data_IF_358784392911
#
_entry.id   IF_358784392911
#
_cell.length_a   1.000
_cell.length_b   1.000
_cell.length_c   1.000
_cell.angle_alpha   90.00
_cell.angle_beta   90.00
_cell.angle_gamma   90.00
#
_symmetry.space_group_name_H-M   'P 1'
#
loop_
_entity.id
_entity.type
_entity.pdbx_description
1 polymer ?
#
# COMPACT_ATOMS: atom_id res chain seq x y z
N UNK A 1 21.38 -20.78 -4.68
CA UNK A 1 19.42 -20.12 -4.36
C UNK A 1 18.26 -20.73 -4.26
N UNK A 2 18.91 -21.94 -5.20
CA UNK A 2 17.29 -22.61 -5.43
C UNK A 2 17.20 -23.61 -4.06
N UNK A 3 18.13 -24.02 -3.31
CA UNK A 3 17.89 -24.79 -1.92
C UNK A 3 17.10 -24.59 -0.83
N UNK A 4 16.87 -23.21 -0.76
CA UNK A 4 16.25 -22.40 0.68
C UNK A 4 14.66 -22.31 0.77
N UNK A 5 14.04 -22.84 -0.68
CA UNK A 5 12.75 -22.99 -0.94
C UNK A 5 12.11 -24.62 -0.59
N UNK A 6 12.85 -25.54 -0.36
CA UNK A 6 12.28 -27.06 -0.30
C UNK A 6 11.58 -27.14 1.28
N UNK A 7 11.86 -26.50 1.87
CA UNK A 7 11.58 -26.60 3.49
C UNK A 7 10.64 -26.24 4.11
N UNK A 8 9.62 -25.18 3.32
CA UNK A 8 8.40 -24.48 3.39
C UNK A 8 7.25 -25.59 3.00
N UNK A 9 7.64 -26.46 2.24
CA UNK A 9 6.32 -26.95 1.58
C UNK A 9 5.87 -28.34 2.17
N UNK A 10 6.54 -28.08 3.34
CA UNK A 10 5.84 -29.87 4.06
C UNK A 10 4.53 -29.93 4.82
N UNK A 11 4.06 -28.66 5.14
CA UNK A 11 3.20 -28.92 6.59
C UNK A 11 1.69 -27.70 5.71
N UNK A 12 0.79 -28.84 5.12
CA UNK A 12 -0.76 -27.97 4.85
C UNK A 12 -0.58 -26.95 3.45
N UNK A 13 -1.15 -28.32 2.32
CA UNK A 13 -1.25 -27.42 1.39
C UNK A 13 -2.87 -26.13 1.25
N UNK A 14 -1.67 -24.56 1.59
CA UNK A 14 -2.91 -23.32 1.41
C UNK A 14 -2.33 -23.62 -0.31
N UNK A 15 -4.00 -23.62 -0.42
CA UNK A 15 -4.65 -23.68 -2.24
C UNK A 15 -3.91 -21.91 -2.87
N UNK A 16 -3.52 -20.97 -2.12
CA UNK A 16 -3.38 -19.42 -2.56
C UNK A 16 -1.66 -19.82 -3.08
N UNK A 17 -0.89 -20.61 -2.05
CA UNK A 17 0.72 -20.32 -2.47
C UNK A 17 0.62 -20.87 -4.04
N UNK A 18 0.02 -22.03 -4.27
CA UNK A 18 0.24 -22.51 -5.65
C UNK A 18 -0.41 -21.33 -6.35
N UNK A 19 -1.08 -20.05 -6.38
CA UNK A 19 -1.24 -19.30 -7.03
C UNK A 19 -0.13 -17.82 -7.19
N UNK A 20 0.25 -18.52 -6.09
CA UNK A 20 1.41 -17.06 -5.59
C UNK A 20 2.85 -17.15 -6.59
N UNK A 21 2.76 -18.74 -6.68
CA UNK A 21 3.90 -19.25 -7.28
C UNK A 21 4.50 -18.81 -8.83
N UNK A 22 3.41 -18.09 -9.93
CA UNK A 22 3.62 -17.97 -10.72
C UNK A 22 4.09 -16.32 -11.04
N UNK A 23 3.57 -15.82 -9.94
CA UNK A 23 3.80 -13.95 -9.06
C UNK A 23 5.05 -14.33 -8.78
N UNK A 24 5.90 -15.17 -7.54
CA UNK A 24 7.20 -15.01 -7.70
C UNK A 24 8.31 -15.19 -8.70
N UNK A 25 7.68 -16.54 -9.08
CA UNK A 25 8.14 -16.55 -10.73
C UNK A 25 8.52 -15.28 -11.86
N UNK A 26 7.21 -14.82 -11.99
CA UNK A 26 6.83 -13.50 -12.68
C UNK A 26 7.66 -12.05 -12.28
N UNK A 27 7.78 -11.79 -11.22
CA UNK A 27 8.76 -11.37 -10.25
C UNK A 27 10.02 -11.62 -10.48
N UNK A 28 10.97 -12.60 -10.01
CA UNK A 28 12.59 -12.29 -10.68
C UNK A 28 12.63 -12.86 -12.17
N UNK A 29 11.65 -13.00 -13.33
CA UNK A 29 11.93 -12.52 -14.80
C UNK A 29 12.00 -11.39 -15.17
N UNK A 30 10.99 -10.12 -14.28
CA UNK A 30 10.75 -8.95 -14.78
C UNK A 30 11.72 -8.19 -13.72
N UNK A 31 12.43 -8.66 -12.87
CA UNK A 31 14.12 -7.86 -12.73
C UNK A 31 15.04 -7.78 -13.41
N UNK A 32 15.72 -6.85 -13.71
CA UNK A 32 16.61 -6.76 -15.04
C UNK A 32 17.82 -7.62 -14.27
N UNK A 33 18.78 -8.54 -14.67
CA UNK A 33 19.76 -9.46 -14.26
C UNK A 33 20.70 -8.49 -13.19
N UNK A 34 20.69 -8.70 -12.08
CA UNK A 34 21.58 -8.39 -10.99
C UNK A 34 22.44 -8.37 -11.26
N UNK A 35 23.79 -6.71 -11.63
CA UNK A 35 25.39 -6.81 -11.80
C UNK A 35 26.15 -7.57 -10.47
N UNK A 36 26.74 -8.48 -10.68
CA UNK A 36 27.41 -9.18 -9.45
C UNK A 36 28.42 -8.40 -9.04
N UNK A 37 28.13 -7.24 -8.20
CA UNK A 37 29.43 -6.69 -7.53
C UNK A 37 28.58 -6.00 -6.30
N UNK A 38 28.65 -6.98 -4.76
CA UNK A 38 28.57 -7.35 -3.99
C UNK A 38 29.80 -7.62 -3.05
N UNK A 39 30.75 -6.90 -2.94
CA UNK A 39 31.70 -6.90 -1.35
C UNK A 39 31.22 -7.51 -0.23
N UNK A 40 31.53 -8.72 -0.33
CA UNK A 40 31.00 -9.35 1.52
C UNK A 40 31.80 -8.62 2.19
N UNK A 41 31.03 -7.80 2.97
CA UNK A 41 31.39 -7.33 4.56
C UNK A 41 31.01 -7.95 5.95
N UNK A 42 32.10 -8.97 6.33
CA UNK A 42 31.52 -9.59 7.44
C UNK A 42 32.63 -8.53 8.41
N UNK A 43 32.02 -7.90 9.35
CA UNK A 43 32.82 -8.36 10.74
C UNK A 43 32.26 -7.29 11.60
N UNK A 44 31.62 -7.96 13.15
CA UNK A 44 31.25 -6.92 14.22
C UNK A 44 32.77 -7.44 15.30
N UNK A 45 33.34 -6.08 14.95
CA UNK A 45 34.88 -5.94 16.20
C UNK A 45 33.93 -4.95 17.19
N UNK A 46 33.75 -5.76 18.23
CA UNK A 46 34.15 -5.06 19.77
C UNK A 46 35.05 -4.76 20.80
N UNK A 47 36.03 -3.64 20.80
CA UNK A 47 36.46 -3.28 22.05
C UNK A 47 36.28 -2.39 22.35
N UNK A 48 36.84 -2.06 23.97
CA UNK A 48 36.99 -1.23 24.37
C UNK A 48 38.21 0.00 24.95
N UNK A 49 38.25 1.10 24.55
CA UNK A 49 39.46 1.62 25.38
C UNK A 49 39.26 3.36 25.26
N UNK A 50 39.60 3.70 26.86
CA UNK A 50 39.53 4.70 26.96
C UNK A 50 40.75 5.81 26.45
N UNK A 51 40.24 7.29 26.89
CA UNK A 51 41.64 8.60 26.92
C UNK A 51 41.78 9.31 25.94
N UNK A 52 41.75 10.67 26.73
CA UNK A 52 42.46 11.84 26.47
C UNK A 52 43.39 12.40 25.27
N UNK A 53 42.56 13.77 25.36
CA UNK A 53 43.40 15.24 25.26
C UNK A 53 44.63 15.84 24.26
N UNK A 54 44.42 17.01 24.00
CA UNK A 54 45.76 17.75 23.25
C UNK A 54 45.84 18.07 21.85
N UNK A 55 44.78 19.65 21.68
CA UNK A 55 45.66 20.30 21.32
C UNK A 55 46.85 19.93 19.72
N UNK A 56 46.31 21.20 18.74
CA UNK A 56 47.30 22.45 18.07
C UNK A 56 47.63 21.82 16.59
N UNK A 57 47.21 23.46 15.73
CA UNK A 57 47.67 24.09 14.93
C UNK A 57 48.00 23.35 13.48
N UNK A 58 47.96 23.61 12.20
CA UNK A 58 48.19 24.65 11.45
C UNK A 58 48.84 23.92 10.14
N UNK A 59 48.95 24.44 8.90
CA UNK A 59 49.29 24.62 7.58
C UNK A 59 48.70 24.04 6.81
N UNK A 60 48.37 24.68 5.46
CA UNK A 60 47.39 23.73 4.43
C UNK A 60 48.44 23.21 3.05
N UNK A 61 47.68 22.72 2.31
CA UNK A 61 48.42 22.75 0.68
C UNK A 61 47.27 22.40 -0.31
N UNK A 62 47.59 23.09 -1.39
CA UNK A 62 46.88 23.82 -2.93
C UNK A 62 46.79 21.85 -3.41
N UNK A 63 45.02 21.97 -3.92
CA UNK A 63 45.74 20.64 -5.10
C UNK A 63 44.62 20.34 -5.54
N UNK A 64 43.69 21.02 -6.48
CA UNK A 64 43.19 20.26 -7.39
C UNK A 64 43.28 19.45 -8.48
N UNK A 65 43.44 18.42 -8.67
CA UNK A 65 42.78 17.91 -10.37
C UNK A 65 42.35 17.13 -10.28
N UNK A 66 40.97 16.71 -11.09
CA UNK A 66 40.71 16.23 -11.99
C UNK A 66 39.46 16.33 -11.97
N UNK A 67 38.52 16.99 -13.03
CA UNK A 67 37.16 16.98 -13.53
C UNK A 67 36.94 15.54 -14.17
N UNK A 68 35.70 14.95 -14.04
CA UNK A 68 35.32 13.68 -14.53
C UNK A 68 34.48 14.77 -16.13
N UNK A 69 34.87 13.85 -16.51
CA UNK A 69 34.93 13.69 -18.25
C UNK A 69 33.86 12.29 -18.60
N UNK A 70 32.53 12.64 -18.45
CA UNK A 70 31.24 11.51 -18.50
C UNK A 70 30.58 12.36 -19.96
N UNK A 71 30.41 11.80 -20.94
CA UNK A 71 29.64 11.94 -22.29
C UNK A 71 28.09 12.33 -21.81
N UNK A 72 27.52 13.50 -22.61
CA UNK A 72 26.18 13.64 -22.59
C UNK A 72 25.72 12.87 -23.77
N UNK A 73 24.68 11.68 -23.11
CA UNK A 73 24.02 11.25 -23.98
C UNK A 73 22.75 12.11 -23.49
N UNK A 74 22.08 12.89 -24.72
CA UNK A 74 20.85 12.88 -24.63
C UNK A 74 19.92 12.11 -24.68
N UNK A 75 18.99 10.83 -23.74
CA UNK A 75 17.45 10.59 -23.84
C UNK A 75 16.54 11.53 -23.37
N UNK A 76 15.66 11.64 -25.11
CA UNK A 76 14.70 12.65 -24.85
C UNK A 76 13.03 12.42 -24.37
N UNK A 77 13.20 13.05 -23.13
CA UNK A 77 12.04 12.43 -22.15
C UNK A 77 11.17 13.59 -22.64
N UNK A 78 10.34 14.33 -23.89
CA UNK A 78 9.54 14.98 -24.52
C UNK A 78 8.31 14.22 -23.78
N UNK A 79 7.69 15.05 -22.87
CA UNK A 79 6.27 14.62 -22.30
C UNK A 79 6.20 16.06 -23.13
N UNK A 80 4.27 16.04 -23.87
CA UNK A 80 4.07 17.02 -24.13
C UNK A 80 4.13 18.18 -23.30
N UNK A 81 3.89 19.66 -23.65
CA UNK A 81 4.24 20.54 -22.57
C UNK A 81 3.05 20.67 -22.09
N UNK A 82 2.79 20.77 -20.69
CA UNK A 82 1.42 21.32 -19.88
C UNK A 82 1.20 22.90 -20.65
N UNK A 83 0.15 22.87 -21.07
CA UNK A 83 -0.25 24.00 -21.37
C UNK A 83 -1.34 24.62 -20.18
N UNK A 84 -0.86 25.38 -19.61
CA UNK A 84 -1.61 26.91 -18.72
C UNK A 84 -2.63 26.65 -19.18
N UNK A 85 -3.55 26.13 -19.10
CA UNK A 85 -4.78 27.26 -18.92
C UNK A 85 -5.85 27.40 -17.67
N UNK A 86 -6.16 28.51 -17.70
CA UNK A 86 -6.82 29.28 -16.33
C UNK A 86 -8.18 28.66 -16.19
N UNK A 87 -8.28 28.39 -15.05
CA UNK A 87 -9.79 27.61 -14.33
C UNK A 87 -10.34 26.72 -15.47
N UNK A 88 -11.24 25.34 -14.22
CA UNK A 88 -11.52 24.29 -14.33
C UNK A 88 -10.32 23.25 -14.87
N UNK A 89 -10.34 22.71 -13.90
CA UNK A 89 -9.04 21.38 -13.39
C UNK A 89 -9.76 20.39 -14.02
N UNK A 90 -9.86 20.38 -15.48
CA UNK A 90 -10.04 18.85 -15.93
C UNK A 90 -8.90 18.58 -16.58
N UNK A 91 -7.65 17.80 -15.77
CA UNK A 91 -6.71 17.40 -16.66
C UNK A 91 -7.38 15.72 -17.19
N UNK A 92 -7.76 15.88 -18.32
CA UNK A 92 -7.36 14.79 -19.67
C UNK A 92 -6.49 13.75 -19.57
N UNK A 93 -6.21 13.33 -18.58
CA UNK A 93 -4.94 12.13 -18.50
C UNK A 93 -5.60 11.00 -19.63
N UNK A 94 -4.56 11.09 -20.78
CA UNK A 94 -5.08 10.35 -22.10
C UNK A 94 -5.97 8.91 -21.56
N UNK A 95 -6.78 8.02 -22.42
CA UNK A 95 -6.91 6.93 -22.65
C UNK A 95 -5.89 6.14 -22.67
N UNK A 96 -5.67 6.03 -21.08
CA UNK A 96 -4.73 5.16 -20.79
C UNK A 96 -5.39 3.12 -20.95
N UNK A 97 -5.15 2.54 -22.01
CA UNK A 97 -5.58 1.01 -22.27
C UNK A 97 -4.27 0.67 -21.48
N UNK A 98 -4.30 0.01 -20.45
CA UNK A 98 -3.56 -0.60 -19.70
C UNK A 98 -3.30 -1.91 -19.90
N UNK A 99 -2.55 -2.30 -20.81
CA UNK A 99 -1.79 -3.73 -21.33
C UNK A 99 -0.70 -4.48 -19.96
N UNK A 100 -1.44 -5.28 -18.91
CA UNK A 100 -0.30 -6.14 -18.25
C UNK A 100 -1.02 -6.81 -17.52
N UNK A 101 -0.23 -7.43 -16.58
CA UNK A 101 -0.88 -9.09 -16.54
C UNK A 101 -1.86 -8.88 -15.08
N UNK A 102 -3.20 -9.29 -15.84
CA UNK A 102 -4.03 -8.64 -14.46
C UNK A 102 -4.62 -9.94 -13.99
N UNK A 103 -4.63 -9.56 -12.44
CA UNK A 103 -4.79 -10.75 -11.42
C UNK A 103 -5.93 -10.51 -10.96
N UNK A 104 -7.53 -11.61 -10.49
CA UNK A 104 -8.42 -10.89 -9.82
C UNK A 104 -10.06 -11.48 -10.88
N UNK A 105 -10.80 -10.36 -10.37
CA UNK A 105 -11.89 -10.64 -11.32
C UNK A 105 -11.73 -10.60 -12.96
N UNK A 106 -10.72 -9.60 -12.97
CA UNK A 106 -10.38 -8.81 -14.30
C UNK A 106 -10.20 -9.86 -15.46
N UNK A 107 -9.00 -10.57 -15.30
CA UNK A 107 -8.52 -11.75 -15.74
C UNK A 107 -7.51 -11.23 -16.76
N UNK A 108 -6.64 -12.02 -17.78
CA UNK A 108 -5.44 -12.05 -18.80
C UNK A 108 -6.22 -11.53 -19.91
N UNK A 109 -7.79 -11.61 -20.51
CA UNK A 109 -8.78 -11.83 -21.44
C UNK A 109 -9.36 -10.70 -21.70
N UNK A 110 -10.03 -10.26 -20.72
CA UNK A 110 -11.45 -9.56 -20.34
C UNK A 110 -10.98 -8.33 -21.35
N UNK A 111 -10.15 -7.65 -22.32
CA UNK A 111 -10.25 -6.69 -22.98
C UNK A 111 -10.69 -5.24 -21.78
N UNK A 112 -10.29 -5.22 -20.75
CA UNK A 112 -10.79 -4.60 -19.66
C UNK A 112 -9.90 -3.75 -19.68
N UNK A 113 -10.63 -2.28 -19.71
CA UNK A 113 -9.56 -0.69 -19.63
C UNK A 113 -9.99 -0.20 -17.99
N UNK A 114 -9.16 0.57 -17.44
CA UNK A 114 -9.59 1.72 -16.34
C UNK A 114 -9.10 3.25 -17.24
N UNK A 115 -10.17 4.03 -17.50
CA UNK A 115 -9.86 5.72 -18.18
C UNK A 115 -9.81 6.11 -16.43
N UNK A 116 -8.99 6.87 -16.75
CA UNK A 116 -8.05 7.42 -15.41
C UNK A 116 -8.67 8.83 -15.34
N UNK A 117 -9.90 9.62 -14.56
CA UNK A 117 -10.47 10.49 -14.78
C UNK A 117 -9.36 11.77 -13.61
N UNK A 118 -9.42 11.60 -12.35
CA UNK A 118 -8.42 12.51 -11.60
C UNK A 118 -7.18 11.90 -10.38
N UNK A 119 -6.25 12.22 -10.30
CA UNK A 119 -5.66 12.34 -9.20
C UNK A 119 -6.71 12.73 -8.30
N UNK A 120 -6.62 11.90 -7.24
CA UNK A 120 -7.35 12.06 -5.37
C UNK A 120 -6.12 12.17 -4.34
N UNK A 121 -4.96 11.90 -4.54
CA UNK A 121 -4.11 11.88 -3.44
C UNK A 121 -2.48 11.39 -4.16
N UNK A 122 -1.60 11.67 -3.58
CA UNK A 122 -0.16 11.26 -3.22
C UNK A 122 0.45 11.07 -2.08
N UNK A 123 0.64 9.37 -1.93
CA UNK A 123 1.41 9.31 -0.83
C UNK A 123 2.78 8.86 -0.76
N UNK A 124 3.21 8.26 0.56
CA UNK A 124 4.84 7.77 0.29
C UNK A 124 4.80 6.61 -0.83
N UNK A 125 4.00 5.87 -0.92
CA UNK A 125 3.99 4.63 -1.37
C UNK A 125 3.14 4.51 -3.08
N UNK A 126 2.81 5.66 -3.26
CA UNK A 126 1.90 5.69 -4.82
C UNK A 126 1.02 7.07 -4.50
N UNK A 127 0.08 6.33 -5.95
CA UNK A 127 -0.19 8.00 -6.50
C UNK A 127 -2.13 7.20 -6.27
N UNK A 128 -2.55 7.85 -5.87
CA UNK A 128 -4.23 7.49 -5.29
C UNK A 128 -5.04 7.98 -7.18
N UNK A 129 -5.91 7.49 -8.09
CA UNK A 129 -6.34 8.36 -8.87
C UNK A 129 -7.80 7.46 -9.00
N UNK A 130 -9.05 8.38 -9.33
CA UNK A 130 -10.31 8.03 -9.94
C UNK A 130 -10.17 7.38 -11.11
N UNK A 131 -10.68 6.37 -11.51
CA UNK A 131 -11.50 6.00 -12.64
C UNK A 131 -12.45 5.70 -13.22
N UNK A 132 -13.17 5.00 -14.90
CA UNK A 132 -14.10 4.11 -14.81
C UNK A 132 -13.51 3.26 -15.18
N UNK A 133 -14.11 1.82 -14.70
CA UNK A 133 -13.28 0.57 -15.09
C UNK A 133 -14.65 0.00 -16.10
N UNK A 134 -14.29 -0.19 -17.08
CA UNK A 134 -15.22 -0.84 -18.49
C UNK A 134 -17.06 -0.03 -18.16
N UNK A 135 -16.80 1.36 -18.83
CA UNK A 135 -18.01 2.10 -19.38
C UNK A 135 -18.90 2.47 -18.31
N UNK A 136 -19.20 1.94 -16.78
CA UNK A 136 -19.92 2.60 -16.17
C UNK A 136 -19.75 2.06 -14.54
N UNK A 137 -18.50 1.41 -14.22
CA UNK A 137 -17.87 1.28 -12.87
C UNK A 137 -16.97 2.39 -12.12
N UNK A 138 -17.42 3.29 -11.38
CA UNK A 138 -16.16 4.41 -11.16
C UNK A 138 -15.41 3.57 -9.78
N UNK A 139 -13.92 3.84 -10.10
CA UNK A 139 -13.58 2.94 -9.06
C UNK A 139 -12.05 4.00 -8.72
N UNK A 140 -11.56 3.39 -7.88
CA UNK A 140 -9.79 3.93 -7.14
C UNK A 140 -8.90 3.27 -7.86
N UNK A 141 -7.69 3.76 -8.46
CA UNK A 141 -6.46 2.77 -8.65
C UNK A 141 -5.55 3.78 -8.22
N UNK A 142 -4.68 2.66 -6.74
CA UNK A 142 -3.83 2.72 -6.37
C UNK A 142 -2.33 2.34 -7.00
N UNK A 143 -1.66 3.44 -7.51
CA UNK A 143 -0.49 3.36 -7.98
C UNK A 143 0.97 3.09 -7.85
N UNK A 144 1.83 2.03 -7.56
CA UNK A 144 3.13 2.49 -7.18
C UNK A 144 3.98 2.43 -8.35
N UNK A 145 4.93 3.27 -9.26
CA UNK A 145 5.63 4.15 -10.31
C UNK A 145 6.68 3.31 -10.50
N UNK A 146 7.42 3.27 -9.19
CA UNK A 146 8.96 2.20 -9.86
C UNK A 146 9.91 1.77 -8.87
N UNK A 147 9.38 1.08 -7.50
CA UNK A 147 10.36 0.67 -6.12
C UNK A 147 9.40 -0.54 -6.57
N UNK A 148 10.61 -1.82 -6.35
CA UNK A 148 10.23 -2.96 -6.15
C UNK A 148 9.56 -3.20 -4.78
N UNK A 149 9.22 -2.24 -4.19
CA UNK A 149 9.20 -2.98 -2.69
C UNK A 149 7.59 -1.97 -2.51
N UNK A 150 7.59 -0.93 -3.54
CA UNK A 150 5.76 -0.43 -3.48
C UNK A 150 5.56 -1.54 -3.95
N UNK A 151 5.81 -2.09 -5.43
CA UNK A 151 5.13 -3.47 -6.24
C UNK A 151 4.81 -4.31 -4.96
N UNK A 152 5.27 -5.17 -4.44
CA UNK A 152 5.57 -6.17 -3.23
C UNK A 152 4.47 -5.58 -2.15
N UNK A 153 4.35 -4.40 -1.60
CA UNK A 153 3.51 -3.92 -0.96
C UNK A 153 2.44 -3.60 -1.32
N UNK A 154 1.79 -3.06 -2.14
CA UNK A 154 0.69 -3.44 -3.86
C UNK A 154 -0.14 -5.13 -3.78
N UNK A 155 1.00 -6.00 -3.76
CA UNK A 155 0.49 -7.30 -4.29
C UNK A 155 0.00 -7.63 -2.30
N UNK A 156 1.07 -7.32 -1.19
CA UNK A 156 0.55 -8.12 -0.55
C UNK A 156 -0.89 -7.49 0.37
N UNK A 157 -1.04 -6.01 -0.01
CA UNK A 157 -2.58 -5.46 -0.20
C UNK A 157 -3.71 -5.93 -0.78
N UNK A 158 -3.42 -6.63 -2.20
CA UNK A 158 -3.72 -7.25 -2.65
C UNK A 158 -4.30 -8.38 -2.64
N UNK A 159 -3.90 -9.58 -1.40
CA UNK A 159 -3.87 -10.89 -1.05
C UNK A 159 -4.79 -10.39 -0.12
N UNK A 160 -4.79 -9.70 1.09
CA UNK A 160 -5.33 -9.19 1.69
C UNK A 160 -6.76 -9.19 1.40
N UNK A 161 -7.04 -8.08 0.46
CA UNK A 161 -8.18 -8.15 -0.16
C UNK A 161 -8.66 -9.58 -0.35
N UNK A 162 -8.14 -10.40 -1.22
CA UNK A 162 -8.34 -11.74 -1.79
C UNK A 162 -8.83 -12.74 -0.25
N UNK A 163 -8.17 -12.72 1.22
CA UNK A 163 -8.34 -13.36 2.19
C UNK A 163 -9.84 -12.73 2.82
N UNK A 164 -10.17 -11.53 2.31
CA UNK A 164 -11.13 -10.37 3.21
C UNK A 164 -12.41 -10.50 2.26
N UNK A 165 -12.65 -11.41 1.40
CA UNK A 165 -14.00 -11.50 0.86
C UNK A 165 -14.86 -11.06 0.72
N UNK A 166 -15.41 -11.94 2.18
CA UNK A 166 -16.86 -11.74 2.73
C UNK A 166 -16.81 -10.50 3.72
N UNK A 167 -16.23 -9.38 3.59
CA UNK A 167 -15.72 -8.65 3.99
C UNK A 167 -16.39 -7.09 2.70
N UNK A 168 -15.45 -7.68 1.57
CA UNK A 168 -15.83 -6.73 0.34
C UNK A 168 -17.54 -6.33 0.13
N UNK A 169 -17.18 -4.83 -0.16
CA UNK A 169 -18.61 -4.40 -0.91
C UNK A 169 -19.73 -4.11 0.19
N UNK A 170 -19.12 -4.26 1.70
CA UNK A 170 -19.69 -3.92 3.83
C UNK A 170 -19.16 -3.03 4.54
N UNK A 171 -17.32 -3.40 4.38
CA UNK A 171 -16.78 -2.61 5.29
C UNK A 171 -15.08 -2.70 4.43
N UNK A 172 -15.11 -3.24 3.38
CA UNK A 172 -13.87 -3.33 2.98
C UNK A 172 -14.19 -2.73 1.15
N UNK A 173 -14.02 -1.68 0.19
CA UNK A 173 -13.91 -1.69 -0.97
C UNK A 173 -14.18 -2.62 -2.09
N UNK A 174 -14.37 -3.29 -2.71
CA UNK A 174 -14.60 -4.62 -3.80
C UNK A 174 -13.22 -4.13 -4.33
N UNK A 175 -12.22 -5.55 -4.24
CA UNK A 175 -11.71 -5.36 -5.27
C UNK A 175 -11.61 -6.29 -6.07
N UNK A 176 -11.42 -5.19 -7.72
CA UNK A 176 -11.60 -5.84 -8.83
C UNK A 176 -10.20 -6.29 -9.47
N UNK A 177 -8.96 -6.06 -9.05
CA UNK A 177 -8.13 -6.99 -9.60
C UNK A 177 -6.73 -6.10 -9.24
N UNK A 178 -5.50 -6.45 -9.29
CA UNK A 178 -4.49 -5.95 -9.35
C UNK A 178 -3.59 -6.46 -10.94
N UNK A 179 -3.12 -4.83 -12.09
CA UNK A 179 -2.32 -4.69 -13.14
C UNK A 179 -1.00 -5.11 -12.77
N UNK A 180 0.10 -5.32 -13.24
CA UNK A 180 2.03 -5.42 -12.48
C UNK A 180 1.95 -5.17 -14.56
N UNK A 181 2.73 -4.13 -14.34
CA UNK A 181 3.66 -4.13 -15.38
C UNK A 181 5.56 -3.55 -14.95
N UNK A 182 5.78 -3.60 -16.35
CA UNK A 182 7.68 -3.68 -15.62
C UNK A 182 7.94 -2.61 -14.78
N UNK A 183 7.57 -1.16 -15.28
CA UNK A 183 6.85 -0.24 -14.86
C UNK A 183 6.23 0.06 -13.39
N UNK A 184 5.51 0.00 -13.41
CA UNK A 184 4.05 -0.04 -12.15
C UNK A 184 3.54 -1.06 -12.20
N UNK A 185 2.60 -1.23 -10.60
CA UNK A 185 1.39 -1.85 -9.96
C UNK A 185 0.07 -0.73 -10.02
N UNK A 186 -0.82 -1.86 -10.27
CA UNK A 186 -2.21 -0.90 -9.99
C UNK A 186 -3.13 -1.43 -9.15
N UNK A 187 -3.14 -1.04 -8.05
CA UNK A 187 -4.40 -1.74 -7.24
C UNK A 187 -5.82 -1.52 -7.88
N UNK A 188 -6.74 -1.93 -8.41
CA UNK A 188 -8.14 -1.84 -8.70
C UNK A 188 -9.22 -1.76 -7.37
N UNK A 189 -10.04 -0.97 -7.09
CA UNK A 189 -11.05 -1.07 -6.47
C UNK A 189 -12.16 -0.24 -6.58
N UNK A 190 -13.48 -0.90 -5.97
CA UNK A 190 -14.67 0.22 -6.07
C UNK A 190 -14.29 1.25 -5.69
N UNK A 191 -15.14 2.51 -6.34
CA UNK A 191 -14.84 4.29 -5.99
C UNK A 191 -15.76 3.85 -4.81
N UNK A 192 -15.45 4.29 -3.19
CA UNK A 192 -16.01 4.64 -2.21
C UNK A 192 -16.86 6.73 -2.00
N UNK A 193 -17.35 6.54 -2.28
CA UNK A 193 -17.90 8.00 -2.21
C UNK A 193 -17.85 8.23 -0.91
N UNK A 194 -16.91 9.39 -0.24
CA UNK A 194 -16.53 9.71 1.00
C UNK A 194 -17.46 11.02 1.04
N UNK A 195 -18.04 10.68 2.40
CA UNK A 195 -18.98 11.74 2.58
C UNK A 195 -18.66 13.15 3.28
N UNK A 196 -16.94 13.00 3.40
CA UNK A 196 -16.21 14.05 4.11
C UNK A 196 -15.87 13.38 5.43
N UNK A 197 -14.72 13.90 5.74
CA UNK A 197 -14.14 13.40 7.02
C UNK A 197 -14.47 14.32 7.69
N UNK A 198 -15.53 13.62 8.62
CA UNK A 198 -16.34 14.19 9.86
C UNK A 198 -15.18 14.03 10.61
N UNK A 199 -15.47 15.65 11.22
CA UNK A 199 -14.18 16.30 12.11
C UNK A 199 -15.01 15.41 13.87
N UNK A 200 -16.62 15.03 13.93
CA UNK A 200 -17.08 14.26 14.82
C UNK A 200 -17.77 13.42 14.20
N UNK A 201 -17.45 11.94 14.67
CA UNK A 201 -18.61 11.00 14.45
C UNK A 201 -19.44 11.29 15.41
N UNK A 202 -20.80 11.07 15.58
CA UNK A 202 -22.03 10.57 16.13
C UNK A 202 -22.28 9.32 17.16
N UNK A 203 -22.61 9.21 18.07
CA UNK A 203 -22.21 7.79 18.70
C UNK A 203 -22.83 7.02 18.37
N UNK A 204 -24.25 6.73 17.23
CA UNK A 204 -24.32 5.54 16.78
C UNK A 204 -23.38 5.24 15.49
N UNK A 205 -22.91 6.63 14.70
CA UNK A 205 -21.49 6.23 13.71
C UNK A 205 -20.42 5.39 14.06
N UNK A 206 -19.70 5.94 15.72
CA UNK A 206 -18.75 5.37 16.68
C UNK A 206 -18.88 4.20 16.65
N UNK A 207 -20.31 3.85 17.19
CA UNK A 207 -20.61 2.13 17.29
C UNK A 207 -20.89 1.71 16.35
N UNK A 208 -21.07 1.70 14.80
CA UNK A 208 -20.92 1.50 13.30
C UNK A 208 -19.23 1.02 13.69
N UNK A 209 -18.64 2.09 13.64
CA UNK A 209 -16.87 1.58 13.34
C UNK A 209 -16.15 0.63 14.37
N UNK A 210 -16.91 1.15 15.51
CA UNK A 210 -16.44 -0.01 15.98
C UNK A 210 -16.80 -1.51 16.20
N UNK A 211 -17.93 -2.17 15.85
CA UNK A 211 -19.03 -3.06 15.38
C UNK A 211 -18.13 -3.56 14.01
N UNK A 212 -18.11 -2.64 13.05
CA UNK A 212 -17.21 -3.18 11.65
C UNK A 212 -15.72 -4.08 12.02
N UNK A 213 -15.30 -3.01 13.22
CA UNK A 213 -13.88 -3.81 13.61
C UNK A 213 -13.87 -4.69 14.65
N UNK A 214 -14.66 -5.04 15.27
CA UNK A 214 -14.83 -5.87 16.07
C UNK A 214 -15.43 -7.44 15.16
N UNK A 215 -16.24 -7.17 13.97
CA UNK A 215 -16.41 -8.12 12.98
C UNK A 215 -15.18 -8.70 12.32
N UNK A 216 -14.16 -7.51 12.01
CA UNK A 216 -12.60 -7.89 11.57
C UNK A 216 -11.76 -9.27 12.33
N UNK A 217 -11.99 -8.52 13.26
CA UNK A 217 -11.46 -8.96 14.86
C UNK A 217 -11.90 -10.82 14.76
N UNK A 218 -13.36 -10.87 14.68
CA UNK A 218 -13.60 -11.92 14.92
C UNK A 218 -13.77 -13.01 13.81
N UNK A 219 -13.34 -12.46 12.69
CA UNK A 219 -12.42 -12.70 11.41
C UNK A 219 -10.87 -13.68 11.72
N UNK A 220 -10.64 -13.14 13.27
CA UNK A 220 -9.16 -13.61 12.80
C UNK A 220 -8.25 -12.32 12.52
N UNK A 221 -8.20 -11.36 12.07
CA UNK A 221 -7.95 -9.88 11.33
C UNK A 221 -7.82 -9.14 12.38
N UNK A 222 -6.29 -8.27 12.16
CA UNK A 222 -6.55 -6.83 12.97
C UNK A 222 -5.91 -5.64 11.65
N UNK A 223 -6.51 -4.25 11.91
CA UNK A 223 -5.81 -3.84 11.05
C UNK A 223 -4.75 -3.29 10.95
N UNK A 224 -3.77 -3.08 12.03
CA UNK A 224 -2.67 -2.10 12.53
C UNK A 224 -2.77 -0.72 12.59
N UNK A 225 -3.66 -0.13 11.85
CA UNK A 225 -3.51 1.27 11.14
C UNK A 225 -4.65 1.62 11.17
N UNK A 226 -5.90 1.27 11.66
CA UNK A 226 -6.77 2.02 11.73
C UNK A 226 -6.98 3.40 12.72
N UNK A 227 -6.37 3.17 13.74
CA UNK A 227 -5.48 4.53 14.81
C UNK A 227 -4.29 4.88 14.86
N UNK A 228 -4.50 5.98 14.86
CA UNK A 228 -3.18 6.46 15.13
C UNK A 228 -2.89 6.57 16.57
N UNK A 229 -1.70 6.02 16.99
CA UNK A 229 -1.47 5.48 18.22
C UNK A 229 -0.89 6.96 19.22
N UNK A 230 -0.34 7.86 18.33
CA UNK A 230 -0.11 9.32 18.86
C UNK A 230 -1.08 10.09 19.10
N UNK A 231 -2.39 10.38 17.93
CA UNK A 231 -3.41 11.34 17.80
C UNK A 231 -4.55 10.85 18.31
N UNK A 232 -4.77 9.58 18.33
CA UNK A 232 -5.62 8.87 18.61
C UNK A 232 -7.10 9.17 17.67
N UNK A 233 -6.85 9.75 16.74
CA UNK A 233 -7.61 9.43 15.33
C UNK A 233 -7.97 8.40 14.68
N UNK A 234 -8.78 8.33 14.04
CA UNK A 234 -9.15 7.12 13.08
C UNK A 234 -8.53 7.48 11.80
N UNK A 235 -7.66 6.83 11.42
CA UNK A 235 -6.85 6.78 9.64
C UNK A 235 -7.85 6.01 9.28
N UNK A 236 -7.55 5.85 8.10
CA UNK A 236 -8.03 4.51 6.81
C UNK A 236 -9.49 4.20 6.86
N UNK A 237 -10.19 5.18 7.42
CA UNK A 237 -11.57 5.18 6.99
C UNK A 237 -11.85 5.64 6.47
N UNK A 238 -13.21 5.52 5.62
CA UNK A 238 -14.08 6.27 5.20
C UNK A 238 -15.48 5.97 5.79
N UNK A 239 -16.35 6.97 5.01
CA UNK A 239 -17.49 7.41 5.64
C UNK A 239 -18.59 7.55 4.26
N UNK A 240 -19.26 6.38 4.30
CA UNK A 240 -20.40 6.02 2.87
C UNK A 240 -21.22 5.62 3.31
N UNK A 241 -22.77 6.55 3.12
CA UNK A 241 -23.82 5.63 2.95
C UNK A 241 -24.44 5.32 4.47
N UNK A 242 -23.83 5.80 5.27
CA UNK A 242 -24.14 5.36 6.62
C UNK A 242 -23.61 4.36 7.54
N UNK A 243 -22.24 3.82 7.01
CA UNK A 243 -21.31 2.83 7.26
C UNK A 243 -19.84 3.33 7.11
N UNK A 244 -18.89 3.03 7.70
CA UNK A 244 -17.78 2.63 7.83
C UNK A 244 -17.12 1.85 6.52
N UNK A 245 -16.24 2.36 5.83
CA UNK A 245 -15.13 1.24 5.12
C UNK A 245 -14.19 1.92 5.58
N UNK A 246 -13.34 0.63 5.99
CA UNK A 246 -12.08 0.53 5.81
C UNK A 246 -11.00 0.49 4.78
N UNK A 247 -9.83 1.02 4.33
CA UNK A 247 -9.39 1.16 3.23
C UNK A 247 -7.63 0.95 3.32
N UNK A 248 -6.90 0.74 3.01
CA UNK A 248 -5.31 0.53 2.99
C UNK A 248 -5.14 -0.55 3.62
N UNK A 249 -4.92 -2.01 3.19
CA UNK A 249 -5.15 -3.17 3.74
C UNK A 249 -3.65 -3.48 4.10
N UNK A 250 -2.88 -2.94 3.85
CA UNK A 250 -1.45 -3.09 3.74
C UNK A 250 -1.01 -3.83 4.54
N UNK A 251 -1.36 -3.25 6.33
CA UNK A 251 -0.67 -3.36 7.41
C UNK A 251 -1.28 -4.98 8.34
N UNK A 252 -3.21 -4.98 7.51
CA UNK A 252 -3.80 -5.76 7.66
C UNK A 252 -3.19 -7.31 8.40
N UNK A 253 -2.93 -7.73 9.38
CA UNK A 253 -2.79 -9.50 9.62
C UNK A 253 -3.48 -10.27 10.38
N UNK A 254 -3.15 -11.42 9.89
CA UNK A 254 -4.04 -12.52 10.90
C UNK A 254 -3.74 -11.91 12.40
N UNK A 255 -4.71 -12.27 13.65
CA UNK A 255 -4.79 -11.72 14.67
C UNK A 255 -5.75 -13.08 15.22
N UNK A 256 -4.81 -13.29 16.78
CA UNK A 256 -6.09 -14.01 17.78
C UNK A 256 -6.86 -13.24 18.60
N UNK A 257 -8.05 -12.80 18.49
CA UNK A 257 -8.63 -11.89 18.97
C UNK A 257 -9.27 -12.26 20.71
N UNK A 258 -9.20 -12.38 21.54
CA UNK A 258 -9.83 -12.00 22.93
C UNK A 258 -10.59 -11.25 23.20
N UNK A 259 -10.82 -10.17 22.34
CA UNK A 259 -12.07 -8.99 22.38
C UNK A 259 -11.07 -7.70 23.20
N UNK A 260 -9.86 -7.60 24.11
CA UNK A 260 -9.09 -6.68 24.46
C UNK A 260 -7.92 -6.82 23.64
N UNK A 261 -7.56 -6.37 22.48
CA UNK A 261 -6.33 -6.50 21.99
C UNK A 261 -6.04 -4.64 21.86
N UNK A 262 -5.30 -4.28 21.43
CA UNK A 262 -4.08 -2.51 21.57
C UNK A 262 -5.18 -2.24 20.43
N UNK A 263 -5.84 -2.85 19.58
CA UNK A 263 -6.22 -2.12 18.55
C UNK A 263 -7.97 -1.71 19.14
N UNK A 264 -8.37 -2.89 19.43
CA UNK A 264 -10.04 -2.44 19.84
C UNK A 264 -10.01 -1.14 20.90
N UNK A 265 -8.88 -1.66 21.99
CA UNK A 265 -8.48 -0.36 23.28
C UNK A 265 -8.59 0.74 22.77
N UNK A 266 -7.34 1.02 21.83
CA UNK A 266 -7.39 1.83 20.97
C UNK A 266 -8.10 3.19 20.25
N UNK A 267 -8.75 2.11 19.61
CA UNK A 267 -10.16 2.27 18.41
C UNK A 267 -11.60 2.53 20.02
N UNK A 268 -11.63 1.84 21.14
CA UNK A 268 -12.63 2.46 21.83
C UNK A 268 -12.03 4.15 22.77
N UNK A 269 -11.09 4.17 22.52
CA UNK A 269 -10.22 5.79 22.82
C UNK A 269 -10.62 6.96 21.99
N UNK A 270 -10.34 6.56 21.00
CA UNK A 270 -10.87 7.41 19.78
C UNK A 270 -11.90 7.20 19.24
N UNK A 271 -12.60 6.32 19.41
CA UNK A 271 -14.52 6.64 19.04
C UNK A 271 -15.41 7.36 20.28
N UNK A 272 -14.32 7.38 21.87
CA UNK A 272 -15.08 8.06 22.57
C UNK A 272 -16.49 7.41 23.23
N UNK A 273 -16.26 6.13 23.26
CA UNK A 273 -17.11 4.95 23.36
C UNK A 273 -16.81 4.37 25.17
N UNK A 274 -17.55 4.38 26.30
CA UNK A 274 -17.64 4.07 27.04
C UNK A 274 -18.13 2.65 26.52
N UNK A 275 -17.46 1.53 28.37
CA UNK A 275 -17.71 0.26 28.30
C UNK A 275 -19.25 0.13 27.97
N UNK A 276 -20.06 0.42 28.19
CA UNK A 276 -21.72 0.09 28.11
C UNK A 276 -21.55 0.31 26.75
N UNK A 277 -21.51 1.40 25.94
CA UNK A 277 -21.55 1.60 24.89
C UNK A 277 -20.79 0.53 23.75
N UNK A 278 -19.80 -0.13 24.18
CA UNK A 278 -19.24 -1.24 23.51
C UNK A 278 -19.84 -2.44 23.74
N UNK A 279 -20.60 -2.90 24.77
CA UNK A 279 -21.02 -4.16 25.04
C UNK A 279 -22.32 -4.12 24.13
N UNK A 280 -22.91 -3.05 23.66
CA UNK A 280 -24.05 -2.65 22.66
C UNK A 280 -23.29 -3.21 21.23
N UNK A 281 -22.23 -2.57 21.41
CA UNK A 281 -22.01 -2.69 19.84
C UNK A 281 -20.94 -3.71 19.30
N UNK A 282 -20.32 -4.35 19.57
CA UNK A 282 -19.72 -5.59 19.97
C UNK A 282 -20.25 -6.80 19.90
N UNK A 283 -21.46 -6.65 19.92
CA UNK A 283 -22.64 -7.78 19.28
C UNK A 283 -22.64 -8.12 18.48
#
# INVERSE_FOLDING_TARGET
MAVILKGILSSGSCPWLSQMFPLLSALVFALPPGNPDVEEFTNYGRDHGDSSDESSSDSGNDGDPSGDFIPRGVLDTRFPPVTQLSAVNTIVIAKHKFTGNWLGELGESSGQSIEIISRLSEGRHGIVYTGILTRHSRVVAKVAVKASDDKLRLLAEFSRYKELQDLMGSYLPRCHGICITSRSAFLITSFVQDQGQKSKLSKAESGAVYAALTKLHGGGWTHNDIVDPVTKVMHNLLWTAGRPVFIDLVTVARHDCDGNCAELTSAQQALRLSPYEIAIWAR
#
